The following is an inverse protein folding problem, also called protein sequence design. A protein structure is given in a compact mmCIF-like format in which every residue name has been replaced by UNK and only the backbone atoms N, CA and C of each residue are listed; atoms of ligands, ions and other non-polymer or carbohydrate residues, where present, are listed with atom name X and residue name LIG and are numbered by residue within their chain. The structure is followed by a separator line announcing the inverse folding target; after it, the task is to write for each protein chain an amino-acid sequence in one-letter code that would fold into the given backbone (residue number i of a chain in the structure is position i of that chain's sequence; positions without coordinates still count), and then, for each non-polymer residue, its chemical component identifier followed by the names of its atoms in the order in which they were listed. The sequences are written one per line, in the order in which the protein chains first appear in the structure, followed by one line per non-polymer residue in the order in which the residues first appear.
data_IF_817886198125
#
_entry.id   IF_817886198125
#
_cell.length_a   1.000
_cell.length_b   1.000
_cell.length_c   1.000
_cell.angle_alpha   90.00
_cell.angle_beta   90.00
_cell.angle_gamma   90.00
#
_symmetry.space_group_name_H-M   'P 1'
#
loop_
_entity.id
_entity.type
_entity.pdbx_description
1 polymer ?
#
# COMPACT_ATOMS: atom_id res chain seq x y z
N UNK A 1 6.06 7.74 -8.66
CA UNK A 1 7.28 7.65 -8.88
C UNK A 1 7.92 8.83 -9.06
N UNK A 2 8.28 9.27 -7.53
CA UNK A 2 8.86 10.11 -7.38
C UNK A 2 10.45 10.15 -7.03
N UNK A 3 11.78 11.03 -7.34
CA UNK A 3 12.88 11.19 -6.90
C UNK A 3 13.29 12.06 -5.88
N UNK A 4 13.27 12.15 -4.97
CA UNK A 4 13.13 12.29 -3.79
C UNK A 4 14.87 13.07 -3.43
N UNK A 5 14.66 14.56 -2.81
CA UNK A 5 15.68 14.96 -2.51
C UNK A 5 15.99 15.91 -1.30
N UNK A 6 16.31 15.30 0.11
CA UNK A 6 15.76 15.89 1.60
C UNK A 6 14.27 15.84 1.58
N UNK A 7 13.96 16.41 2.62
CA UNK A 7 12.57 16.74 3.29
C UNK A 7 11.74 15.16 3.75
N UNK A 8 10.51 15.23 3.74
CA UNK A 8 9.55 14.82 4.17
C UNK A 8 8.23 14.61 3.02
N UNK A 9 8.21 13.04 2.15
CA UNK A 9 7.29 12.59 1.30
C UNK A 9 6.51 11.24 2.29
N UNK A 10 5.30 11.34 1.90
CA UNK A 10 4.19 10.79 2.00
C UNK A 10 3.38 9.99 0.79
N UNK A 11 4.10 8.64 0.61
CA UNK A 11 3.50 8.39 -1.00
C UNK A 11 2.42 7.67 -0.62
N UNK A 12 1.17 7.82 -0.54
CA UNK A 12 -0.22 7.73 -0.30
C UNK A 12 -1.29 6.92 -1.21
N UNK A 13 -1.42 5.79 -1.52
CA UNK A 13 -2.74 5.52 -1.80
C UNK A 13 -2.48 5.75 -3.48
N UNK A 14 -1.38 5.55 -4.23
CA UNK A 14 -0.79 5.23 -5.66
C UNK A 14 -1.03 3.73 -6.32
N UNK A 15 -1.00 3.63 -7.17
CA UNK A 15 -1.14 2.50 -8.18
C UNK A 15 0.47 2.59 -8.90
N UNK A 16 1.21 1.92 -8.74
CA UNK A 16 2.62 2.13 -9.55
C UNK A 16 2.85 0.67 -10.35
N UNK A 17 2.90 0.79 -12.08
CA UNK A 17 3.12 0.31 -12.69
C UNK A 17 4.12 0.12 -13.39
N UNK A 18 4.91 -0.32 -13.93
CA UNK A 18 5.76 -0.76 -15.45
C UNK A 18 6.85 0.17 -14.98
N UNK A 19 7.89 0.67 -13.82
CA UNK A 19 8.77 1.09 -13.94
C UNK A 19 10.19 0.97 -14.03
N UNK A 20 10.62 1.16 -14.83
CA UNK A 20 12.14 0.51 -15.75
C UNK A 20 13.24 0.35 -14.64
N UNK A 21 13.43 1.14 -13.68
CA UNK A 21 14.84 1.15 -13.05
C UNK A 21 14.22 1.17 -11.50
N UNK A 22 13.01 1.61 -10.86
CA UNK A 22 12.83 1.80 -9.14
C UNK A 22 11.31 2.76 -9.38
N UNK A 23 10.46 2.20 -8.45
CA UNK A 23 9.23 3.36 -8.12
C UNK A 23 9.29 4.15 -7.32
N UNK A 24 10.39 4.11 -6.18
CA UNK A 24 10.89 5.33 -5.52
C UNK A 24 12.19 5.62 -5.28
N UNK A 25 12.48 6.51 -5.97
CA UNK A 25 13.78 6.84 -5.27
C UNK A 25 14.03 8.18 -4.50
N UNK A 26 15.87 8.39 -4.35
CA UNK A 26 16.03 9.19 -3.33
C UNK A 26 17.83 9.34 -3.38
N UNK A 27 18.27 10.69 -2.63
CA UNK A 27 19.57 10.83 -2.85
C UNK A 27 19.22 12.45 -1.41
N UNK A 28 20.86 12.14 -0.91
CA UNK A 28 20.67 13.46 0.31
C UNK A 28 19.85 13.13 1.54
N UNK A 29 19.35 11.76 1.79
CA UNK A 29 18.68 11.62 3.15
C UNK A 29 17.32 12.15 3.14
N UNK A 30 16.32 11.70 2.20
CA UNK A 30 15.10 12.13 2.47
C UNK A 30 14.24 11.02 3.23
N UNK A 31 12.98 11.86 4.08
CA UNK A 31 12.54 10.70 4.86
C UNK A 31 10.99 10.04 3.96
N UNK A 32 10.89 8.96 3.58
CA UNK A 32 9.77 8.26 2.92
C UNK A 32 8.92 7.61 3.43
N UNK A 33 7.99 8.07 3.62
CA UNK A 33 6.63 7.36 3.85
C UNK A 33 5.87 6.53 3.17
N UNK A 34 5.74 5.40 2.81
CA UNK A 34 5.00 5.01 1.91
C UNK A 34 4.09 3.91 2.89
N UNK A 35 2.79 3.94 2.27
CA UNK A 35 1.46 3.59 2.88
C UNK A 35 -0.07 3.94 2.14
N UNK A 36 -0.38 2.31 2.27
CA UNK A 36 -1.60 1.80 1.08
C UNK A 36 -1.31 1.67 -0.17
N UNK A 37 -0.18 1.79 -0.70
CA UNK A 37 -0.19 1.78 -2.54
C UNK A 37 -0.21 0.19 -3.28
N UNK A 38 0.11 0.04 -3.88
CA UNK A 38 0.10 -0.87 -4.80
C UNK A 38 1.23 -1.10 -5.77
N UNK A 39 1.86 -1.98 -6.07
CA UNK A 39 3.51 -2.11 -6.16
C UNK A 39 3.62 -2.99 -7.66
N UNK A 40 3.28 -3.05 -9.08
CA UNK A 40 3.57 -4.25 -9.48
C UNK A 40 4.87 -4.10 -10.26
N UNK A 41 5.57 -5.02 -10.08
CA UNK A 41 6.69 -5.47 -10.16
C UNK A 41 6.77 -5.25 -12.23
N UNK A 42 7.07 -4.67 -13.19
CA UNK A 42 7.64 -5.09 -14.54
C UNK A 42 8.16 -6.93 -14.49
N UNK A 43 7.92 -7.21 -15.54
CA UNK A 43 8.55 -8.85 -16.02
C UNK A 43 9.97 -8.80 -15.89
N UNK A 44 11.23 -7.27 -16.21
CA UNK A 44 12.43 -7.57 -16.07
C UNK A 44 13.04 -8.09 -13.97
N UNK A 45 13.69 -9.17 -14.19
CA UNK A 45 13.92 -9.36 -13.23
C UNK A 45 14.80 -8.36 -12.56
N UNK A 46 15.50 -7.52 -12.85
CA UNK A 46 16.26 -6.87 -12.70
C UNK A 46 15.38 -5.39 -11.97
N UNK A 47 14.58 -5.42 -12.04
CA UNK A 47 13.38 -4.05 -11.58
C UNK A 47 12.29 -4.83 -10.57
N UNK A 48 12.61 -5.49 -10.06
CA UNK A 48 11.65 -5.86 -8.83
C UNK A 48 12.17 -5.45 -7.23
N UNK A 49 13.17 -4.31 -7.24
CA UNK A 49 12.91 -3.75 -6.31
C UNK A 49 12.43 -1.99 -6.28
N UNK A 50 11.62 -1.97 -5.38
CA UNK A 50 10.31 -0.64 -5.55
C UNK A 50 11.46 0.47 -5.03
N UNK A 51 12.15 0.51 -4.27
CA UNK A 51 13.46 1.59 -3.93
C UNK A 51 14.68 1.52 -4.63
N UNK A 52 15.19 3.07 -4.58
CA UNK A 52 16.42 3.22 -5.27
C UNK A 52 17.24 4.43 -4.45
N UNK A 53 18.49 4.02 -3.83
CA UNK A 53 19.22 5.06 -3.15
C UNK A 53 20.47 5.39 -4.00
N UNK A 54 20.11 6.55 -4.50
CA UNK A 54 20.75 6.97 -5.96
C UNK A 54 22.23 7.97 -4.89
N UNK A 55 23.29 7.07 -5.65
CA UNK A 55 24.91 8.04 -5.53
C UNK A 55 25.40 7.73 -3.97
N UNK A 56 24.75 7.11 -3.25
CA UNK A 56 25.64 6.55 -1.65
C UNK A 56 25.40 5.32 -1.61
N UNK A 57 26.22 5.05 -0.69
CA UNK A 57 27.18 3.59 0.13
C UNK A 57 25.66 3.62 1.37
N UNK A 58 25.53 2.13 0.96
CA UNK A 58 24.77 1.37 2.34
C UNK A 58 24.86 1.83 3.54
N UNK A 59 25.95 2.08 3.82
CA UNK A 59 26.49 2.37 5.01
C UNK A 59 25.71 4.02 5.39
N UNK A 60 25.77 4.79 4.03
CA UNK A 60 25.29 5.75 4.96
C UNK A 60 23.90 6.01 4.44
N UNK A 61 23.31 5.31 3.55
CA UNK A 61 22.05 5.71 3.49
C UNK A 61 20.94 4.79 4.47
N UNK A 62 21.80 3.45 5.56
CA UNK A 62 20.81 2.42 5.92
C UNK A 62 20.12 3.44 7.27
N UNK A 63 20.41 4.45 7.74
CA UNK A 63 20.16 5.84 8.36
C UNK A 63 19.36 6.49 8.08
N UNK A 64 18.79 6.45 6.68
CA UNK A 64 17.43 7.02 5.76
C UNK A 64 15.87 6.70 6.31
N UNK A 65 14.92 7.44 6.92
CA UNK A 65 13.69 6.67 7.24
C UNK A 65 12.96 6.73 5.97
N UNK A 66 13.13 4.92 5.69
CA UNK A 66 12.04 4.90 4.17
C UNK A 66 11.58 3.81 4.85
N UNK A 67 10.38 3.87 5.15
CA UNK A 67 9.29 2.96 5.46
C UNK A 67 8.01 2.45 4.73
N UNK A 68 7.90 1.40 4.74
CA UNK A 68 6.24 0.56 4.18
C UNK A 68 5.38 0.20 5.00
N UNK A 69 4.06 0.53 4.57
CA UNK A 69 2.75 0.08 5.44
C UNK A 69 1.86 -0.49 5.06
N UNK A 70 1.23 -1.57 5.20
CA UNK A 70 -0.30 -1.61 4.09
C UNK A 70 0.08 -1.64 2.97
N UNK A 71 1.19 -1.45 2.50
CA UNK A 71 1.26 -1.47 0.73
C UNK A 71 1.35 -3.36 0.10
N UNK A 72 1.06 -3.05 -1.22
CA UNK A 72 0.45 -4.31 -2.38
C UNK A 72 1.36 -4.28 -2.83
N UNK A 73 2.46 -5.35 -2.35
CA UNK A 73 3.74 -6.23 -3.55
C UNK A 73 3.35 -7.26 -4.16
N UNK A 74 3.29 -6.68 -5.99
CA UNK A 74 2.64 -7.94 -6.36
C UNK A 74 3.77 -8.44 -7.68
N UNK A 75 3.82 -8.96 -8.46
CA UNK A 75 4.68 -9.63 -9.45
C UNK A 75 6.43 -9.85 -8.64
N UNK A 76 6.38 -9.95 -7.70
CA UNK A 76 7.91 -10.32 -6.65
C UNK A 76 8.33 -8.77 -6.75
N UNK A 77 7.79 -7.23 -6.69
CA UNK A 77 7.77 -6.37 -6.31
C UNK A 77 8.84 -6.87 -4.74
N UNK A 78 9.61 -5.95 -3.87
CA UNK A 78 9.58 -5.78 -2.77
C UNK A 78 10.26 -3.97 -2.57
N UNK A 79 9.98 -3.94 -1.29
CA UNK A 79 10.10 -2.62 -0.39
C UNK A 79 11.63 -3.16 0.04
N UNK A 80 12.59 -2.57 0.15
CA UNK A 80 13.95 -2.79 1.50
C UNK A 80 13.68 -0.91 2.13
N UNK A 81 13.27 -1.47 3.13
CA UNK A 81 12.75 0.04 4.33
C UNK A 81 13.98 0.11 5.30
N UNK A 82 14.78 0.94 5.74
CA UNK A 82 15.79 1.82 6.29
C UNK A 82 15.35 2.49 7.35
N UNK A 83 16.18 2.77 8.40
CA UNK A 83 16.16 3.69 9.52
C UNK A 83 15.74 3.04 10.79
N UNK A 84 14.94 4.44 11.68
CA UNK A 84 14.26 3.66 13.00
C UNK A 84 13.14 3.56 12.40
N UNK A 85 12.54 3.85 11.84
CA UNK A 85 10.82 3.53 11.35
C UNK A 85 9.69 4.71 11.72
N UNK A 86 8.91 4.03 12.47
CA UNK A 86 8.04 5.01 13.57
C UNK A 86 8.60 6.53 14.19
N UNK A 87 8.64 7.30 13.34
CA UNK A 87 8.97 8.62 14.01
C UNK A 87 7.72 9.78 14.29
N UNK A 88 8.06 10.42 15.09
CA UNK A 88 6.88 11.67 15.55
C UNK A 88 6.85 12.92 14.49
N UNK A 89 7.58 12.43 13.75
CA UNK A 89 7.26 13.77 12.17
C UNK A 89 6.13 13.17 11.34
N UNK A 90 5.92 12.05 11.11
CA UNK A 90 4.43 11.45 10.32
C UNK A 90 3.06 11.65 11.02
N UNK A 91 3.08 12.42 11.78
CA UNK A 91 1.68 12.99 12.30
C UNK A 91 1.34 13.97 12.26
N UNK A 92 2.69 14.96 11.66
CA UNK A 92 2.04 16.76 11.01
C UNK A 92 1.44 16.96 9.75
N UNK A 93 1.54 15.84 8.96
CA UNK A 93 1.45 15.84 7.39
C UNK A 93 -0.04 15.35 7.03
N UNK A 94 -0.91 14.76 7.97
CA UNK A 94 -2.28 14.26 7.73
C UNK A 94 -3.57 15.05 7.56
N UNK A 95 -4.26 14.87 6.47
CA UNK A 95 -5.97 15.77 6.56
C UNK A 95 -6.53 14.04 6.11
N UNK A 96 -5.87 13.08 5.88
CA UNK A 96 -6.87 12.03 5.38
C UNK A 96 -6.10 10.87 5.63
N UNK A 97 -6.33 9.74 6.61
CA UNK A 97 -5.98 8.61 6.64
C UNK A 97 -5.71 7.38 5.68
N UNK A 98 -4.51 6.76 5.65
CA UNK A 98 -4.37 5.74 4.46
C UNK A 98 -5.36 4.61 4.39
N UNK A 99 -5.87 4.60 3.24
CA UNK A 99 -6.90 3.00 3.00
C UNK A 99 -6.40 2.20 2.31
N UNK A 100 -6.66 0.90 2.93
CA UNK A 100 -6.21 -0.35 2.50
C UNK A 100 -5.94 -0.21 0.29
N UNK A 101 -4.83 -0.61 0.49
CA UNK A 101 -4.53 -1.32 -1.04
C UNK A 101 -5.47 -1.95 -2.29
N UNK A 102 -6.51 -2.61 -1.30
CA UNK A 102 -7.22 -3.53 -1.81
C UNK A 102 -8.01 -2.73 -2.45
N UNK A 103 -8.17 -1.24 -2.32
CA UNK A 103 -9.25 -0.18 -3.00
C UNK A 103 -8.75 0.58 -3.92
N UNK A 104 -7.02 0.36 -3.91
CA UNK A 104 -6.44 1.03 -5.49
C UNK A 104 -7.06 1.68 -6.32
N UNK A 105 -8.05 0.35 -7.38
CA UNK A 105 -8.34 0.56 -8.09
C UNK A 105 -9.49 1.55 -8.42
N UNK A 106 -10.49 1.78 -6.92
CA UNK A 106 -11.59 2.43 -6.91
C UNK A 106 -11.02 3.62 -6.74
N UNK A 107 -9.66 3.91 -6.15
CA UNK A 107 -9.06 5.14 -5.23
C UNK A 107 -8.55 5.95 -6.85
N UNK A 108 -7.86 5.28 -7.59
CA UNK A 108 -7.25 5.63 -9.13
C UNK A 108 -8.39 5.63 -9.94
N UNK A 109 -9.60 5.56 -9.75
CA UNK A 109 -10.15 4.90 -10.59
C UNK A 109 -10.42 6.28 -11.51
N UNK A 110 -10.27 7.80 -11.05
CA UNK A 110 -10.75 8.86 -11.42
C UNK A 110 -9.09 9.59 -11.42
N UNK A 111 -8.48 8.80 -11.30
CA UNK A 111 -6.99 9.25 -12.31
C UNK A 111 -6.55 10.00 -13.26
N UNK A 112 -6.00 11.02 -13.72
CA UNK A 112 -6.26 11.22 -14.91
C UNK A 112 -6.86 12.66 -15.40
N UNK A 113 -7.15 13.19 -16.69
CA UNK A 113 -8.02 14.29 -17.14
C UNK A 113 -9.52 14.09 -16.88
N UNK A 114 -10.18 14.86 -16.31
CA UNK A 114 -11.59 14.55 -16.73
C UNK A 114 -12.20 14.57 -17.26
N UNK A 115 -13.33 13.84 -18.06
CA UNK A 115 -13.92 13.66 -18.75
C UNK A 115 -13.33 13.19 -20.05
N UNK A 116 -11.77 12.62 -19.81
CA UNK A 116 -11.08 12.11 -20.88
C UNK A 116 -11.27 10.43 -21.12
N UNK A 117 -11.46 9.89 -22.21
CA UNK A 117 -11.48 8.51 -22.24
C UNK A 117 -10.07 7.49 -21.39
N UNK A 118 -10.43 7.28 -20.73
CA UNK A 118 -9.70 5.80 -19.93
C UNK A 118 -8.84 4.68 -21.07
N UNK A 119 -7.89 4.57 -20.68
CA UNK A 119 -6.93 3.35 -21.33
C UNK A 119 -7.39 2.77 -20.35
N UNK A 120 -8.37 1.38 -20.60
CA UNK A 120 -8.96 0.53 -19.98
C UNK A 120 -7.94 -1.02 -20.07
N UNK A 121 -7.16 -0.90 -21.19
CA UNK A 121 -5.93 -2.16 -21.47
C UNK A 121 -5.27 -2.04 -19.78
N UNK A 122 -5.90 -3.21 -19.32
CA UNK A 122 -5.41 -4.19 -18.65
C UNK A 122 -4.08 -4.71 -19.44
N UNK A 123 -3.23 -4.55 -19.56
CA UNK A 123 -1.84 -5.10 -20.40
C UNK A 123 -1.51 -6.00 -19.35
N UNK A 124 -1.98 -7.29 -18.83
CA UNK A 124 -1.47 -8.36 -19.02
C UNK A 124 -1.08 -8.94 -20.48
N UNK A 125 0.65 -8.07 -19.93
CA UNK A 125 1.44 -8.52 -21.39
C UNK A 125 2.42 -9.44 -21.50
N UNK A 126 1.54 -10.14 -22.55
CA UNK A 126 2.11 -11.34 -22.92
C UNK A 126 3.51 -11.06 -23.82
N UNK A 127 4.16 -10.98 -23.92
CA UNK A 127 5.05 -10.40 -24.45
C UNK A 127 5.15 -10.83 -25.86
N UNK A 128 5.18 -9.77 -27.30
CA UNK A 128 4.85 -10.57 -28.85
C UNK A 128 5.39 -9.12 -29.31
N UNK A 129 6.09 -8.77 -29.44
CA UNK A 129 6.35 -7.82 -31.14
C UNK A 129 5.79 -6.53 -31.07
N UNK A 130 6.55 -5.49 -31.60
CA UNK A 130 6.62 -4.36 -32.20
C UNK A 130 6.19 -4.53 -33.08
N UNK A 131 4.89 -3.97 -33.47
CA UNK A 131 4.10 -3.55 -35.07
C UNK A 131 3.76 -2.00 -35.56
N UNK A 132 4.78 -1.68 -35.90
CA UNK A 132 4.01 -0.10 -36.56
C UNK A 132 3.38 -0.43 -37.56
N UNK A 133 1.86 0.35 -37.57
CA UNK A 133 1.05 0.40 -37.98
C UNK A 133 0.29 1.50 -37.87
N UNK A 134 0.36 2.82 -38.92
CA UNK A 134 -0.51 3.60 -39.37
C UNK A 134 -1.72 2.91 -39.74
N UNK A 135 -2.99 3.42 -39.46
CA UNK A 135 -4.16 4.14 -40.38
C UNK A 135 -5.27 4.00 -39.90
N UNK A 136 -5.99 5.02 -39.83
CA UNK A 136 -7.56 5.70 -40.15
C UNK A 136 -8.34 4.74 -39.49
N UNK A 137 -9.34 5.46 -38.95
CA UNK A 137 -10.49 5.56 -39.41
C UNK A 137 -11.71 4.16 -39.26
N UNK A 138 -12.73 4.10 -38.10
CA UNK A 138 -13.56 3.25 -38.47
C UNK A 138 -14.58 3.07 -37.15
N UNK A 139 -15.37 3.44 -37.29
CA UNK A 139 -16.51 3.43 -36.18
C UNK A 139 -16.86 2.06 -36.43
N UNK A 140 -17.63 1.51 -34.80
CA UNK A 140 -17.96 0.66 -34.65
C UNK A 140 -19.20 0.52 -33.10
N UNK A 141 -19.83 0.75 -32.87
CA UNK A 141 -20.94 0.52 -31.52
C UNK A 141 -20.36 -0.92 -31.14
N UNK A 142 -20.24 -1.41 -30.10
CA UNK A 142 -20.82 -2.81 -29.10
C UNK A 142 -21.82 -2.44 -28.17
N UNK A 143 -23.21 -2.20 -27.97
CA UNK A 143 -23.55 -2.07 -26.51
C UNK A 143 -23.65 -3.10 -25.86
N UNK A 144 -23.15 -3.13 -24.11
CA UNK A 144 -23.92 -4.09 -23.32
C UNK A 144 -22.67 -5.06 -22.25
N UNK A 145 -23.08 -4.01 -21.49
CA UNK A 145 -23.55 -4.48 -20.11
C UNK A 145 -22.95 -3.39 -19.31
N UNK A 146 -24.26 -3.05 -18.52
CA UNK A 146 -23.82 -1.90 -17.37
C UNK A 146 -23.24 -2.72 -15.75
N UNK A 147 -22.03 -2.10 -15.31
CA UNK A 147 -22.26 -1.40 -14.08
C UNK A 147 -23.32 -1.46 -12.83
N UNK A 148 -23.22 -3.08 -12.48
CA UNK A 148 -23.71 -3.82 -11.31
C UNK A 148 -22.91 -3.78 -10.23
N UNK A 149 -21.22 -3.31 -10.35
CA UNK A 149 -20.31 -2.64 -9.14
C UNK A 149 -21.18 -2.78 -8.10
N UNK A 150 -21.79 -1.12 -8.55
CA UNK A 150 -22.21 -0.61 -7.15
C UNK A 150 -23.24 -0.85 -6.41
N UNK A 151 -24.14 -1.58 -7.34
CA UNK A 151 -25.20 -2.27 -6.51
C UNK A 151 -24.55 -3.19 -5.58
N UNK A 152 -24.12 -4.20 -5.98
CA UNK A 152 -23.69 -5.36 -4.77
C UNK A 152 -22.85 -4.75 -3.50
N UNK A 153 -22.38 -3.52 -3.51
CA UNK A 153 -21.71 -3.22 -2.31
C UNK A 153 -22.27 -2.08 -1.58
N UNK A 154 -23.73 -1.29 -1.78
CA UNK A 154 -24.52 -0.70 -0.77
C UNK A 154 -25.58 -1.30 -1.04
N UNK A 155 -26.24 -2.38 -2.03
CA UNK A 155 -27.74 -3.34 -1.91
C UNK A 155 -27.27 -4.60 -1.87
N UNK A 156 -27.69 -4.55 -0.42
CA UNK A 156 -28.23 -6.30 0.14
C UNK A 156 -28.93 -5.77 2.22
N UNK A 157 -29.69 -5.01 1.74
CA UNK A 157 -30.17 -5.44 3.43
C UNK A 157 -30.52 -7.04 4.07
N UNK A 158 -29.38 -7.86 4.29
CA UNK A 158 -29.60 -9.08 4.50
C UNK A 158 -29.10 -9.26 6.31
N UNK A 159 -29.73 -9.52 6.83
CA UNK A 159 -30.05 -9.16 8.07
C UNK A 159 -28.76 -10.27 8.62
N UNK A 160 -28.26 -8.89 9.79
CA UNK A 160 -27.08 -9.19 10.60
C UNK A 160 -26.61 -10.83 11.25
N UNK A 161 -25.94 -11.33 10.58
CA UNK A 161 -25.53 -12.36 11.28
C UNK A 161 -24.53 -12.07 12.80
N UNK A 162 -24.80 -12.62 13.82
CA UNK A 162 -24.54 -12.15 15.38
C UNK A 162 -23.43 -12.95 14.86
N UNK A 163 -21.79 -12.34 15.12
CA UNK A 163 -21.44 -12.70 15.06
C UNK A 163 -20.34 -12.77 16.61
N UNK A 164 -20.86 -14.24 17.28
CA UNK A 164 -20.08 -14.48 18.35
C UNK A 164 -19.28 -13.42 18.60
N UNK A 165 -19.15 -13.29 20.11
CA UNK A 165 -17.64 -12.82 20.31
C UNK A 165 -16.48 -13.68 20.82
N UNK A 166 -15.39 -13.05 20.15
CA UNK A 166 -14.30 -13.87 20.56
C UNK A 166 -14.51 -14.19 21.95
N UNK A 167 -14.54 -15.44 22.20
CA UNK A 167 -14.17 -16.09 23.53
C UNK A 167 -12.59 -16.01 24.58
N UNK A 168 -11.82 -15.96 22.83
CA UNK A 168 -10.58 -15.63 23.97
C UNK A 168 -9.82 -14.56 24.22
N UNK A 169 -10.61 -13.43 23.81
CA UNK A 169 -10.33 -12.02 24.64
C UNK A 169 -10.63 -11.99 26.04
N UNK A 170 -11.86 -12.18 26.25
CA UNK A 170 -12.15 -12.75 27.95
C UNK A 170 -11.68 -13.35 28.60
N UNK A 171 -11.01 -14.75 27.95
CA UNK A 171 -9.39 -15.85 28.94
C UNK A 171 -8.41 -14.69 29.19
N UNK A 172 -8.09 -14.02 27.67
CA UNK A 172 -7.18 -13.36 28.08
C UNK A 172 -6.98 -12.59 29.09
N UNK A 173 -8.01 -11.60 29.44
CA UNK A 173 -8.60 -10.36 30.64
C UNK A 173 -8.29 -11.30 32.00
N UNK A 174 -8.77 -12.47 31.74
CA UNK A 174 -8.81 -13.11 33.32
C UNK A 174 -7.57 -13.66 33.65
N UNK A 175 -7.03 -14.17 32.61
CA UNK A 175 -5.56 -14.63 32.78
C UNK A 175 -4.86 -13.41 33.47
N UNK A 176 -4.40 -12.56 32.67
CA UNK A 176 -4.02 -11.19 33.40
C UNK A 176 -4.48 -10.73 34.78
N UNK A 177 -5.54 -10.63 35.07
CA UNK A 177 -6.36 -10.30 36.71
C UNK A 177 -5.69 -11.14 37.19
N UNK A 178 -5.67 -12.82 37.00
CA UNK A 178 -5.60 -13.29 37.31
C UNK A 178 -3.83 -13.52 38.14
N UNK A 179 -3.01 -13.18 37.12
CA UNK A 179 -1.64 -13.34 37.54
C UNK A 179 -1.06 -12.10 38.71
N UNK A 180 -1.93 -11.13 38.15
CA UNK A 180 -2.16 -9.27 39.09
C UNK A 180 -2.75 -9.89 40.64
N UNK A 181 -3.81 -10.15 40.42
CA UNK A 181 -3.83 -11.23 41.73
C UNK A 181 -3.15 -11.43 42.53
N UNK A 182 -2.39 -12.72 42.01
CA UNK A 182 -1.66 -13.46 42.42
C UNK A 182 -0.15 -12.95 42.81
N UNK A 183 0.44 -11.86 42.25
CA UNK A 183 1.15 -11.38 42.43
C UNK A 183 1.12 -10.23 43.46
N UNK A 184 -0.07 -9.63 43.97
CA UNK A 184 -0.13 -8.82 44.44
C UNK A 184 -0.47 -9.46 46.18
N UNK A 185 -1.25 -10.54 46.20
CA UNK A 185 -1.37 -11.55 47.22
C UNK A 185 0.06 -12.25 47.92
N UNK A 186 1.11 -12.46 47.20
CA UNK A 186 2.26 -12.79 47.29
C UNK A 186 3.58 -11.69 48.15
N UNK A 187 3.05 -10.70 47.28
CA UNK A 187 3.93 -9.49 48.11
C UNK A 187 3.00 -8.67 49.51
N UNK A 188 1.95 -9.10 49.62
CA UNK A 188 1.07 -9.02 51.61
C UNK A 188 1.77 -10.25 51.99
N UNK A 189 2.32 -11.23 51.52
CA UNK A 189 2.31 -11.98 52.77
C UNK A 189 4.47 -12.17 53.54
N UNK A 190 4.67 -11.60 52.78
CA UNK A 190 6.13 -11.47 53.03
C UNK A 190 6.71 -10.25 54.09
N UNK A 191 5.56 -9.59 54.80
CA UNK A 191 5.50 -8.54 55.49
C UNK A 191 4.66 -8.63 57.22
N UNK A 192 4.81 -10.02 57.00
CA UNK A 192 4.32 -10.57 58.28
C UNK A 192 5.24 -11.84 59.17
#
# INVERSE_FOLDING_TARGET
MPRCRRGYIHVVNNDFTEWEMYAIGGSANPTINSQGNRYTAPTDPNAKEVTKRVDTDEVEWAGWNWRTDGDMLVNGAFFVPSGEGLSTQYAKASSVEPRSAELIDLLTMNAGVIGGPRDNSISISYGGGAATGATEGGGGGSSGKDNDFFGMIFGSGAALSKSSPPTNMLLSLLIIVSLYIMTNQIGSLSLL
#
